data_IF_441110980635
#
_entry.id   IF_441110980635
#
_cell.length_a   1.000
_cell.length_b   1.000
_cell.length_c   1.000
_cell.angle_alpha   90.00
_cell.angle_beta   90.00
_cell.angle_gamma   90.00
#
_symmetry.space_group_name_H-M   'P 1'
#
loop_
_entity.id
_entity.type
_entity.pdbx_description
1 polymer ?
#
# COMPACT_ATOMS: atom_id res chain seq x y z
N UNK A 1 -13.34 -9.29 4.98
CA UNK A 1 -15.16 -8.98 4.88
C UNK A 1 -15.48 -8.72 3.73
N UNK A 2 -14.65 -8.65 2.38
CA UNK A 2 -15.67 -8.86 1.19
C UNK A 2 -15.74 -10.61 0.74
N UNK A 3 -15.37 -11.61 1.39
CA UNK A 3 -15.43 -13.24 0.94
C UNK A 3 -17.06 -13.35 1.41
N UNK A 4 -17.24 -12.19 2.35
CA UNK A 4 -18.97 -13.11 3.04
C UNK A 4 -19.99 -12.31 2.06
N UNK A 5 -19.86 -11.50 1.35
CA UNK A 5 -20.60 -9.78 0.44
C UNK A 5 -20.46 -10.84 -0.99
N UNK A 6 -19.76 -12.20 -1.55
CA UNK A 6 -19.71 -12.50 -2.61
C UNK A 6 -21.17 -12.97 -3.25
N UNK A 7 -22.42 -13.53 -2.58
CA UNK A 7 -23.84 -13.74 -3.02
C UNK A 7 -24.17 -12.17 -3.33
N UNK A 8 -24.08 -11.86 -2.63
CA UNK A 8 -24.37 -9.93 -2.94
C UNK A 8 -23.93 -8.88 -4.04
N UNK A 9 -22.45 -9.47 -3.69
CA UNK A 9 -21.68 -8.63 -5.50
C UNK A 9 -22.33 -9.10 -6.91
N UNK A 10 -22.18 -10.64 -6.62
CA UNK A 10 -22.86 -11.17 -7.88
C UNK A 10 -24.56 -10.91 -8.67
N UNK A 11 -25.56 -10.97 -7.12
CA UNK A 11 -26.93 -10.25 -7.28
C UNK A 11 -26.81 -9.27 -8.09
N UNK A 12 -26.19 -8.12 -7.33
CA UNK A 12 -25.76 -6.39 -7.70
C UNK A 12 -25.43 -7.14 -9.60
N UNK A 13 -24.52 -7.64 -9.69
CA UNK A 13 -23.90 -7.94 -11.37
C UNK A 13 -25.57 -8.19 -12.46
N UNK A 14 -25.89 -9.47 -11.61
CA UNK A 14 -27.04 -9.85 -12.42
C UNK A 14 -28.18 -8.87 -12.88
N UNK A 15 -28.44 -8.03 -11.84
CA UNK A 15 -29.61 -7.23 -12.13
C UNK A 15 -29.15 -6.40 -12.56
N UNK A 16 -28.15 -5.67 -12.81
CA UNK A 16 -27.64 -4.47 -13.90
C UNK A 16 -27.31 -5.08 -14.74
N UNK A 17 -26.52 -6.39 -15.30
CA UNK A 17 -26.77 -6.81 -16.60
C UNK A 17 -28.48 -6.96 -16.64
N UNK A 18 -29.59 -7.91 -16.46
CA UNK A 18 -30.72 -7.79 -16.69
C UNK A 18 -31.09 -6.77 -16.93
N UNK A 19 -30.92 -5.38 -16.30
CA UNK A 19 -31.77 -4.46 -16.53
C UNK A 19 -31.39 -4.23 -17.89
N UNK A 20 -30.07 -3.84 -17.86
CA UNK A 20 -28.70 -3.19 -19.33
C UNK A 20 -29.12 -4.41 -20.60
N UNK A 21 -29.30 -5.32 -20.60
CA UNK A 21 -30.28 -6.52 -21.52
C UNK A 21 -31.44 -6.05 -21.78
N UNK A 22 -32.45 -6.30 -20.69
CA UNK A 22 -33.73 -5.60 -21.08
C UNK A 22 -33.85 -4.31 -21.73
N UNK A 23 -33.57 -3.66 -21.80
CA UNK A 23 -33.48 -2.02 -21.89
C UNK A 23 -33.17 -1.60 -23.20
N UNK A 24 -31.60 -2.58 -23.35
CA UNK A 24 -31.75 -2.69 -24.95
C UNK A 24 -32.13 -2.98 -25.63
N UNK A 25 -32.82 -4.22 -25.57
CA UNK A 25 -33.42 -5.16 -26.18
C UNK A 25 -34.83 -4.27 -27.12
N UNK A 26 -34.35 -4.34 -28.66
CA UNK A 26 -35.66 -3.75 -29.52
C UNK A 26 -36.74 -4.27 -29.42
N UNK A 27 -37.24 -5.30 -28.83
CA UNK A 27 -38.08 -5.83 -28.67
C UNK A 27 -39.48 -5.60 -27.31
N UNK A 28 -38.59 -4.89 -26.38
CA UNK A 28 -39.16 -4.20 -24.93
C UNK A 28 -40.20 -3.18 -25.52
N UNK A 29 -40.33 -3.24 -27.02
CA UNK A 29 -41.39 -2.18 -27.13
C UNK A 29 -41.18 -0.23 -26.86
N UNK A 30 -39.86 -0.23 -27.02
CA UNK A 30 -39.50 1.45 -25.96
C UNK A 30 -38.83 2.57 -27.82
N UNK A 31 -38.99 3.76 -27.56
CA UNK A 31 -38.41 4.56 -28.13
C UNK A 31 -37.35 4.09 -28.58
N UNK A 32 -36.78 4.36 -30.06
CA UNK A 32 -35.26 4.25 -30.50
C UNK A 32 -34.51 4.83 -29.80
N UNK A 33 -34.82 6.20 -29.22
CA UNK A 33 -34.03 7.08 -28.78
C UNK A 33 -33.50 6.65 -27.39
N UNK A 34 -34.59 6.06 -26.70
CA UNK A 34 -34.25 5.34 -25.12
C UNK A 34 -33.33 4.31 -25.36
N UNK A 35 -33.61 3.47 -26.88
CA UNK A 35 -32.60 2.17 -26.70
C UNK A 35 -31.17 2.99 -26.88
N UNK A 36 -31.10 4.09 -27.31
CA UNK A 36 -29.40 4.83 -28.23
C UNK A 36 -28.95 5.12 -26.32
N UNK A 37 -30.04 6.02 -25.71
CA UNK A 37 -29.43 5.75 -24.48
C UNK A 37 -28.99 5.34 -23.80
N UNK A 38 -29.94 3.76 -23.53
CA UNK A 38 -28.87 2.49 -22.49
C UNK A 38 -28.73 2.23 -22.96
N UNK A 39 -27.94 2.21 -24.70
CA UNK A 39 -26.54 1.59 -25.14
C UNK A 39 -25.44 2.45 -25.12
N UNK A 40 -25.88 3.96 -24.90
CA UNK A 40 -24.90 4.63 -23.89
C UNK A 40 -24.30 4.60 -23.01
N UNK A 41 -25.01 4.12 -21.79
CA UNK A 41 -25.20 3.90 -20.64
C UNK A 41 -24.04 2.50 -20.52
N UNK A 42 -24.84 1.61 -21.27
CA UNK A 42 -24.27 0.08 -20.98
C UNK A 42 -22.26 -0.07 -21.55
N UNK A 43 -22.10 0.93 -22.25
CA UNK A 43 -21.02 1.27 -23.06
C UNK A 43 -20.02 1.97 -22.14
N UNK A 44 -20.58 3.29 -21.20
CA UNK A 44 -20.28 3.74 -20.25
C UNK A 44 -20.12 3.06 -19.09
N UNK A 45 -20.83 2.38 -18.56
CA UNK A 45 -20.41 1.35 -17.18
C UNK A 45 -19.80 0.66 -17.50
N UNK A 46 -19.67 -0.05 -18.85
CA UNK A 46 -18.24 -1.56 -19.03
C UNK A 46 -17.21 -0.48 -18.63
N UNK A 47 -16.91 0.67 -19.99
CA UNK A 47 -15.70 1.15 -19.92
C UNK A 47 -15.02 2.01 -18.67
N UNK A 48 -16.18 2.45 -17.43
CA UNK A 48 -15.44 2.62 -16.48
C UNK A 48 -15.07 1.44 -15.48
N UNK A 49 -15.90 0.21 -15.38
CA UNK A 49 -15.55 -0.20 -14.89
C UNK A 49 -14.00 -1.08 -15.13
N UNK A 50 -13.81 -1.31 -16.73
CA UNK A 50 -12.24 -1.79 -17.48
C UNK A 50 -11.15 -0.74 -17.13
N UNK A 51 -11.52 0.97 -16.82
CA UNK A 51 -10.80 1.61 -16.47
C UNK A 51 -10.47 1.66 -15.06
N UNK A 52 -11.19 1.55 -13.97
CA UNK A 52 -11.32 1.47 -12.81
C UNK A 52 -10.04 0.00 -12.61
N UNK A 53 -10.21 -0.88 -13.20
CA UNK A 53 -9.48 -2.61 -13.45
C UNK A 53 -7.95 -2.39 -13.58
N UNK A 54 -8.16 -1.44 -15.00
CA UNK A 54 -7.13 -1.02 -15.20
C UNK A 54 -5.81 0.28 -14.25
N UNK A 55 -6.64 0.87 -13.42
CA UNK A 55 -5.70 1.87 -12.67
C UNK A 55 -5.76 1.02 -11.23
N UNK A 56 -6.64 0.20 -11.23
CA UNK A 56 -6.28 -0.70 -9.82
C UNK A 56 -5.50 -1.72 -9.96
N UNK A 57 -5.48 -2.28 -11.32
CA UNK A 57 -4.02 -3.12 -11.18
C UNK A 57 -2.99 -2.49 -11.32
N UNK A 58 -2.55 -1.44 -11.88
CA UNK A 58 -1.18 -0.38 -11.87
C UNK A 58 -0.33 -0.12 -10.42
N UNK A 59 -1.41 -0.14 -9.50
CA UNK A 59 -1.24 0.65 -8.10
C UNK A 59 -0.86 -0.38 -6.90
N UNK A 60 0.60 -0.37 -6.86
CA UNK A 60 1.69 -0.84 -6.08
C UNK A 60 1.09 -1.33 -4.96
N UNK A 61 0.32 -0.39 -4.15
CA UNK A 61 -0.73 -1.01 -3.05
C UNK A 61 -1.89 -0.82 -2.94
N UNK A 62 -2.95 -1.20 -1.80
CA UNK A 62 -4.33 -0.31 -1.71
C UNK A 62 -4.76 0.05 -1.06
N UNK A 63 -6.25 0.49 -0.38
CA UNK A 63 -6.14 1.31 0.79
C UNK A 63 -6.52 -0.36 1.48
N UNK A 64 -7.09 -1.52 1.13
CA UNK A 64 -7.38 -2.71 1.87
C UNK A 64 -5.79 -3.05 2.76
N UNK A 65 -4.51 -2.73 2.20
CA UNK A 65 -3.05 -3.36 2.60
C UNK A 65 -2.93 -2.37 3.98
N UNK A 66 -4.20 -1.77 5.00
CA UNK A 66 -3.87 -1.14 6.11
C UNK A 66 -2.77 -0.83 7.11
N UNK A 67 -1.89 -1.91 7.01
CA UNK A 67 -0.77 -1.83 7.72
C UNK A 67 0.44 -1.63 6.29
N UNK A 68 0.54 -2.07 5.51
CA UNK A 68 1.80 -2.13 4.50
C UNK A 68 1.48 -0.74 3.08
N UNK A 69 0.24 -0.38 3.70
CA UNK A 69 -0.08 0.87 2.75
C UNK A 69 1.00 1.56 2.44
N UNK A 70 1.55 2.17 3.37
CA UNK A 70 2.83 3.23 2.97
C UNK A 70 4.37 2.59 2.47
N UNK A 71 4.29 1.32 2.71
CA UNK A 71 5.31 0.60 2.92
C UNK A 71 5.99 0.63 1.03
N UNK A 72 5.79 0.61 0.01
CA UNK A 72 6.53 1.54 -1.09
C UNK A 72 7.22 2.88 -1.02
N UNK A 73 6.51 3.90 -0.32
CA UNK A 73 7.12 4.87 -0.52
C UNK A 73 8.00 4.92 0.73
N UNK A 74 8.23 4.48 1.68
CA UNK A 74 8.73 4.32 3.08
C UNK A 74 10.22 3.49 2.15
N UNK A 75 10.18 2.37 1.23
CA UNK A 75 11.13 1.77 0.84
C UNK A 75 11.80 2.82 -0.34
N UNK A 76 11.28 3.11 -1.01
CA UNK A 76 11.74 4.31 -2.15
C UNK A 76 12.78 5.60 -1.65
N UNK A 77 11.96 6.03 0.10
CA UNK A 77 13.27 7.02 0.59
C UNK A 77 14.74 5.88 1.03
N UNK A 78 14.36 4.94 1.43
CA UNK A 78 15.44 3.90 2.12
C UNK A 78 16.24 3.78 0.59
N UNK A 79 16.03 3.77 -0.13
CA UNK A 79 16.83 3.19 -1.83
C UNK A 79 17.75 4.45 -2.04
N UNK A 80 17.28 5.63 -2.19
CA UNK A 80 17.61 6.58 -2.65
C UNK A 80 18.68 7.05 -1.38
N UNK A 81 18.94 6.72 -0.13
CA UNK A 81 19.61 7.13 0.65
C UNK A 81 21.10 6.01 0.41
N UNK A 82 22.30 6.75 0.82
CA UNK A 82 23.58 6.56 0.68
C UNK A 82 23.89 5.47 1.92
N UNK A 83 24.60 4.11 1.11
CA UNK A 83 24.25 2.76 2.03
C UNK A 83 23.83 3.14 3.53
N UNK A 84 22.33 2.56 2.46
CA UNK A 84 21.61 2.58 4.19
C UNK A 84 21.42 1.44 4.96
N UNK A 85 21.20 1.52 6.41
CA UNK A 85 20.94 0.30 7.11
C UNK A 85 19.73 0.65 7.43
N UNK A 86 19.06 -0.41 7.40
CA UNK A 86 17.40 -0.28 8.14
C UNK A 86 17.59 -1.19 9.24
N UNK A 87 16.97 -0.72 10.54
CA UNK A 87 16.89 -1.61 11.73
C UNK A 87 15.47 -1.63 12.07
N UNK A 88 15.16 -2.83 12.57
CA UNK A 88 13.68 -3.29 13.07
C UNK A 88 13.58 -4.30 14.04
N UNK A 89 12.99 -4.44 14.98
CA UNK A 89 12.59 -5.25 15.90
C UNK A 89 11.30 -6.25 15.50
N UNK A 90 10.54 -6.16 14.08
CA UNK A 90 9.40 -7.03 13.91
C UNK A 90 9.81 -7.14 12.48
N UNK A 91 10.58 -9.50 12.26
CA UNK A 91 10.86 -9.56 11.15
C UNK A 91 10.05 -9.64 10.37
N UNK A 92 8.91 -10.00 10.48
CA UNK A 92 7.43 -10.01 9.30
C UNK A 92 7.48 -9.07 8.93
N UNK A 93 7.63 -7.58 9.44
CA UNK A 93 7.52 -6.46 8.47
C UNK A 93 8.59 -5.99 7.77
N UNK A 94 9.78 -6.09 8.24
CA UNK A 94 11.37 -6.30 8.17
C UNK A 94 11.85 -7.07 6.47
N UNK A 95 11.18 -8.37 6.91
CA UNK A 95 10.69 -8.78 5.20
C UNK A 95 9.97 -8.88 4.87
N UNK A 96 8.44 -8.07 4.78
CA UNK A 96 7.67 -7.76 3.90
C UNK A 96 8.21 -6.44 3.40
N UNK A 97 8.98 -5.49 3.93
CA UNK A 97 9.67 -4.44 3.48
C UNK A 97 11.05 -4.97 2.12
N UNK A 98 11.72 -5.89 2.41
CA UNK A 98 12.91 -6.10 1.94
C UNK A 98 12.53 -6.82 0.56
N UNK A 99 11.07 -6.64 -0.11
CA UNK A 99 10.70 -7.31 -1.31
C UNK A 99 11.08 -5.97 -2.13
N UNK A 100 10.88 -4.68 -1.64
CA UNK A 100 10.85 -3.63 -1.92
C UNK A 100 12.09 -2.80 -2.25
N UNK A 101 13.17 -3.43 -1.62
CA UNK A 101 14.58 -2.47 -0.72
C UNK A 101 15.43 -3.14 -2.18
N UNK A 102 16.79 -2.28 -2.46
CA UNK A 102 17.62 -2.40 -3.33
C UNK A 102 18.54 -3.12 -2.87
N UNK A 103 19.48 -4.22 -3.67
CA UNK A 103 20.70 -4.58 -3.28
C UNK A 103 21.65 -4.27 -1.92
N UNK A 104 21.39 -3.25 -2.68
CA UNK A 104 22.38 -2.16 -1.63
C UNK A 104 22.22 -1.86 0.32
N UNK A 105 20.99 -1.60 0.15
CA UNK A 105 20.54 -2.09 1.68
C UNK A 105 20.80 -3.44 2.77
N UNK A 106 21.47 -2.62 3.49
CA UNK A 106 21.42 -3.53 4.75
C UNK A 106 20.81 -3.59 5.67
N UNK A 107 20.26 -4.41 6.16
CA UNK A 107 19.35 -4.92 6.91
C UNK A 107 19.43 -5.85 8.28
N UNK A 108 18.54 -4.92 9.62
CA UNK A 108 19.48 -5.70 10.84
C UNK A 108 18.00 -5.55 12.04
N UNK A 109 17.89 -7.02 11.79
CA UNK A 109 16.95 -7.47 13.10
C UNK A 109 17.78 -7.38 14.26
N UNK A 110 16.71 -6.51 15.48
CA UNK A 110 17.49 -6.36 16.52
C UNK A 110 16.22 -6.85 17.54
N UNK A 111 16.96 -7.08 18.54
CA UNK A 111 15.78 -8.03 19.79
C UNK A 111 15.63 -6.97 20.50
N UNK A 112 14.71 -6.51 21.46
CA UNK A 112 14.10 -5.16 21.77
C UNK A 112 15.24 -4.39 22.73
N UNK A 113 15.86 -5.61 23.53
CA UNK A 113 16.60 -5.85 24.87
C UNK A 113 18.48 -5.29 24.23
N UNK A 114 18.71 -5.55 22.87
CA UNK A 114 19.82 -5.19 22.89
C UNK A 114 20.27 -4.17 22.25
N UNK A 115 20.99 -3.37 22.12
CA UNK A 115 21.70 -2.18 21.95
C UNK A 115 22.47 -2.74 20.26
N UNK A 116 21.62 -1.84 19.64
CA UNK A 116 22.44 -2.08 18.11
C UNK A 116 23.70 -1.23 18.26
N UNK A 117 24.24 -2.35 17.88
CA UNK A 117 26.17 -1.42 17.37
C UNK A 117 25.77 -0.35 16.26
N UNK A 118 25.77 0.82 17.06
CA UNK A 118 25.97 1.90 15.48
C UNK A 118 27.26 1.86 14.66
N UNK A 119 27.04 1.27 13.70
CA UNK A 119 28.12 0.79 12.67
C UNK A 119 28.09 2.33 11.99
N UNK A 120 29.48 2.92 12.47
CA UNK A 120 29.73 4.03 11.92
C UNK A 120 30.04 4.30 10.62
N UNK A 121 30.15 2.84 10.03
CA UNK A 121 30.21 2.78 8.40
C UNK A 121 29.34 3.11 7.35
N UNK A 122 27.47 3.11 8.16
CA UNK A 122 26.90 3.76 6.91
C UNK A 122 26.31 4.76 7.17
N UNK A 123 26.09 5.86 6.24
CA UNK A 123 25.67 6.97 6.32
C UNK A 123 24.60 7.38 7.19
N UNK A 124 23.69 6.41 6.43
CA UNK A 124 22.22 6.99 6.53
C UNK A 124 21.63 5.48 7.31
N UNK A 125 20.88 5.73 8.57
CA UNK A 125 20.56 4.48 9.60
C UNK A 125 18.96 5.13 9.49
N UNK A 126 17.99 4.01 9.40
CA UNK A 126 16.26 4.48 9.12
C UNK A 126 16.01 2.94 10.43
N UNK A 127 15.34 3.86 11.69
CA UNK A 127 14.43 2.70 12.38
C UNK A 127 13.13 2.46 11.61
N UNK A 128 12.96 1.36 11.00
CA UNK A 128 11.84 0.49 10.57
C UNK A 128 10.55 0.42 12.01
N UNK A 129 9.46 0.68 11.46
CA UNK A 129 8.16 0.64 12.91
C UNK A 129 8.71 0.36 14.22
N UNK A 130 9.89 1.42 14.44
CA UNK A 130 10.40 0.49 16.13
C UNK A 130 9.59 0.47 16.79
N UNK A 131 9.33 -0.44 17.87
CA UNK A 131 8.48 -0.22 19.11
C UNK A 131 8.67 0.79 20.18
N UNK A 132 7.71 1.56 20.76
CA UNK A 132 8.27 2.89 21.52
C UNK A 132 9.17 2.80 22.92
N UNK A 133 9.26 1.66 23.05
CA UNK A 133 10.68 0.98 24.27
C UNK A 133 12.16 1.62 23.24
N UNK A 134 12.23 0.92 21.97
CA UNK A 134 13.28 1.06 21.31
C UNK A 134 13.27 2.56 20.82
N UNK A 135 12.63 3.06 20.47
CA UNK A 135 12.68 4.51 19.63
C UNK A 135 12.88 5.34 20.76
N UNK A 136 12.22 5.02 22.14
CA UNK A 136 12.58 5.81 23.29
C UNK A 136 14.01 5.79 23.77
N UNK A 137 14.81 4.67 23.34
CA UNK A 137 16.04 4.46 24.25
C UNK A 137 16.99 5.23 22.96
N UNK A 138 16.44 5.40 21.81
CA UNK A 138 17.49 5.79 20.42
C UNK A 138 17.63 7.29 20.80
N UNK A 139 16.09 8.08 21.64
CA UNK A 139 15.65 9.34 21.90
C UNK A 139 16.50 9.69 23.35
N UNK A 140 17.18 9.38 23.83
CA UNK A 140 17.38 8.93 25.15
C UNK A 140 18.99 8.83 25.51
N UNK A 141 19.23 7.83 25.15
CA UNK A 141 20.56 6.94 25.34
C UNK A 141 21.47 7.00 23.86
N UNK A 142 21.03 7.46 22.83
CA UNK A 142 21.93 7.68 21.87
C UNK A 142 22.37 9.12 21.29
N UNK A 143 23.66 9.33 21.07
CA UNK A 143 24.16 10.31 20.59
C UNK A 143 23.32 11.24 19.10
N UNK A 144 22.06 10.49 19.18
CA UNK A 144 21.42 10.61 17.53
C UNK A 144 20.22 11.04 17.93
N UNK A 145 19.93 12.26 17.09
CA UNK A 145 18.59 13.11 16.63
C UNK A 145 18.09 12.15 16.13
N UNK A 146 16.35 11.68 16.21
CA UNK A 146 15.72 10.29 15.95
C UNK A 146 14.35 11.54 15.39
N UNK A 147 14.75 11.76 13.73
CA UNK A 147 13.51 12.38 13.17
C UNK A 147 12.68 11.73 12.56
N UNK A 148 11.07 12.01 12.21
CA UNK A 148 10.40 10.89 11.10
C UNK A 148 10.87 11.40 9.84
N UNK A 149 11.35 10.29 9.31
CA UNK A 149 11.88 10.20 7.66
C UNK A 149 10.18 9.93 6.96
N UNK A 150 9.10 9.57 7.03
CA UNK A 150 7.68 9.61 6.31
C UNK A 150 6.94 10.14 7.57
N UNK A 151 5.63 10.62 6.79
CA UNK A 151 4.62 11.19 7.27
C UNK A 151 3.60 10.20 8.25
N UNK A 152 3.59 9.23 8.44
CA UNK A 152 2.70 8.17 9.37
C UNK A 152 3.78 8.07 10.53
N UNK A 153 5.02 8.40 10.77
CA UNK A 153 6.21 8.39 11.69
C UNK A 153 6.55 6.66 12.10
N UNK A 154 6.16 5.82 10.65
CA UNK A 154 6.67 4.50 11.11
C UNK A 154 7.91 4.49 10.06
N UNK A 155 8.75 5.60 9.85
CA UNK A 155 9.73 5.47 9.77
C UNK A 155 10.64 6.15 10.29
N UNK A 156 12.04 6.61 10.80
CA UNK A 156 13.15 7.13 11.31
C UNK A 156 14.23 7.41 11.07
N UNK A 157 14.39 8.22 11.02
CA UNK A 157 16.29 8.17 10.25
C UNK A 157 16.76 9.18 11.87
N UNK A 158 18.25 8.36 11.78
CA UNK A 158 19.18 8.56 13.28
C UNK A 158 20.12 9.69 12.09
N UNK A 159 19.98 11.09 13.01
CA UNK A 159 20.94 11.90 12.32
C UNK A 159 21.80 12.24 13.51
N UNK A 160 23.02 12.89 13.15
CA UNK A 160 24.06 13.00 14.21
C UNK A 160 23.96 14.24 14.03
#
# INVERSE_FOLDING_TARGET
>A
MARYFIPCYLGIQLAVAYLLAKKINPLNGQTIKRQQLWRLVAITVISAGVLSCAISSQAETWWHKYSNYYTPEEAHIINEANRPLVISSDIMRLVSLSYLLEPNVTLQLIKTKDYPKVFSSFSDVFLYRPSPKLRQKFEKESPYDVKPAHKRKHLWKLVR
#
